data_IF_117063879095
#
_entry.id   IF_117063879095
#
_cell.length_a   1.000
_cell.length_b   1.000
_cell.length_c   1.000
_cell.angle_alpha   90.00
_cell.angle_beta   90.00
_cell.angle_gamma   90.00
#
_symmetry.space_group_name_H-M   'P 1'
#
loop_
_entity.id
_entity.type
_entity.pdbx_description
1 polymer ?
#
# COMPACT_ATOMS: atom_id res chain seq x y z
N UNK A 1 -9.41 4.87 -27.73
CA UNK A 1 -8.93 4.41 -26.33
C UNK A 1 -10.84 4.94 -25.75
N UNK A 2 -10.54 4.08 -24.83
CA UNK A 2 -12.49 3.81 -24.45
C UNK A 2 -11.79 3.67 -22.96
N UNK A 3 -12.93 4.95 -22.45
CA UNK A 3 -12.85 5.45 -20.89
C UNK A 3 -13.76 4.50 -20.27
N UNK A 4 -14.50 3.82 -20.26
CA UNK A 4 -15.80 2.76 -19.86
C UNK A 4 -14.80 1.44 -19.34
N UNK A 5 -15.34 1.54 -18.16
CA UNK A 5 -15.22 0.17 -17.05
C UNK A 5 -15.87 -0.78 -18.31
N UNK A 6 -14.36 -2.16 -18.88
CA UNK A 6 -15.19 -2.88 -19.57
C UNK A 6 -16.15 -3.95 -18.43
N UNK A 7 -16.73 -4.88 -18.88
CA UNK A 7 -17.77 -5.20 -17.94
C UNK A 7 -16.98 -6.09 -16.78
N UNK A 8 -15.54 -6.67 -17.51
CA UNK A 8 -15.05 -7.52 -16.25
C UNK A 8 -14.79 -6.30 -15.27
N UNK A 9 -13.70 -5.31 -15.54
CA UNK A 9 -13.64 -4.07 -14.59
C UNK A 9 -15.01 -3.62 -13.70
N UNK A 10 -15.94 -3.62 -14.34
CA UNK A 10 -17.17 -3.20 -13.81
C UNK A 10 -17.72 -4.45 -12.48
N UNK A 11 -17.49 -5.38 -13.04
CA UNK A 11 -17.82 -6.88 -12.06
C UNK A 11 -16.81 -6.78 -11.11
N UNK A 12 -15.44 -6.44 -10.84
CA UNK A 12 -14.28 -6.29 -9.86
C UNK A 12 -14.94 -5.25 -9.28
N UNK A 13 -15.03 -4.29 -9.35
CA UNK A 13 -15.44 -2.78 -8.81
C UNK A 13 -16.69 -3.39 -7.83
N UNK A 14 -17.84 -3.54 -8.36
CA UNK A 14 -19.01 -4.40 -7.53
C UNK A 14 -19.13 -5.13 -6.54
N UNK A 15 -18.09 -6.16 -6.52
CA UNK A 15 -17.26 -7.48 -5.96
C UNK A 15 -16.23 -6.40 -4.88
N UNK A 16 -15.66 -5.42 -5.24
CA UNK A 16 -14.70 -4.95 -4.41
C UNK A 16 -15.66 -3.80 -3.43
N UNK A 17 -16.49 -2.93 -3.93
CA UNK A 17 -17.68 -2.95 -3.43
C UNK A 17 -18.54 -3.48 -2.28
N UNK A 18 -18.82 -4.43 -2.69
CA UNK A 18 -19.43 -4.98 -1.39
C UNK A 18 -19.00 -5.97 -0.39
N UNK A 19 -17.67 -6.12 -0.84
CA UNK A 19 -16.27 -6.33 0.29
C UNK A 19 -16.15 -5.33 1.57
N UNK A 20 -15.98 -4.06 0.76
CA UNK A 20 -16.21 -2.67 1.53
C UNK A 20 -16.98 -2.48 2.49
N UNK A 21 -18.56 -3.08 1.93
CA UNK A 21 -19.52 -2.62 2.62
C UNK A 21 -19.62 -3.54 3.63
N UNK A 22 -19.52 -4.57 3.47
CA UNK A 22 -19.15 -5.51 4.96
C UNK A 22 -17.88 -5.42 5.65
N UNK A 23 -17.29 -5.18 5.36
CA UNK A 23 -15.71 -4.37 6.04
C UNK A 23 -16.06 -3.51 7.07
N UNK A 24 -16.56 -2.42 6.27
CA UNK A 24 -16.79 -1.19 6.67
C UNK A 24 -17.87 -1.27 8.61
N UNK A 25 -18.54 -2.29 8.33
CA UNK A 25 -19.37 -2.55 9.74
C UNK A 25 -18.34 -2.73 10.71
N UNK A 26 -17.29 -2.88 10.73
CA UNK A 26 -16.03 -2.81 11.60
C UNK A 26 -15.56 -1.89 12.35
N UNK A 27 -15.80 -0.82 11.20
CA UNK A 27 -15.05 0.25 11.52
C UNK A 27 -14.86 0.50 13.12
N UNK A 28 -15.95 0.77 13.50
CA UNK A 28 -16.20 1.23 14.89
C UNK A 28 -15.95 0.61 16.31
N UNK A 29 -15.86 -1.09 15.96
CA UNK A 29 -15.27 -1.87 16.49
C UNK A 29 -13.42 -1.00 17.05
N UNK A 30 -12.85 -1.89 15.45
CA UNK A 30 -11.70 -1.04 15.65
C UNK A 30 -10.76 0.08 16.20
N UNK A 31 -11.90 1.10 16.00
CA UNK A 31 -11.41 2.74 16.43
C UNK A 31 -11.61 2.64 17.90
N UNK A 32 -12.60 2.00 18.64
CA UNK A 32 -12.81 1.54 20.32
C UNK A 32 -11.80 0.88 20.79
N UNK A 33 -11.91 -0.48 19.99
CA UNK A 33 -10.54 -0.92 20.82
C UNK A 33 -9.66 -1.50 20.40
N UNK A 34 -8.70 -0.27 19.78
CA UNK A 34 -7.62 -0.69 18.65
C UNK A 34 -7.01 -1.81 18.14
N UNK A 35 -8.13 -1.94 17.34
CA UNK A 35 -8.26 -3.80 16.93
C UNK A 35 -9.72 -4.09 16.46
N UNK A 36 -9.52 -5.47 15.86
CA UNK A 36 -11.41 -5.95 15.92
C UNK A 36 -10.52 -7.14 17.03
N UNK A 37 -11.94 -7.79 16.94
CA UNK A 37 -11.81 -9.05 17.61
C UNK A 37 -11.62 -10.83 16.85
N UNK A 38 -11.05 -11.27 17.61
CA UNK A 38 -11.06 -12.98 16.22
C UNK A 38 -12.02 -13.28 15.71
N UNK A 39 -13.50 -12.99 16.11
CA UNK A 39 -14.74 -13.32 16.07
C UNK A 39 -14.87 -12.37 14.28
N UNK A 40 -14.96 -10.74 14.33
CA UNK A 40 -14.45 -9.92 13.02
C UNK A 40 -13.57 -10.42 12.76
N UNK A 41 -11.95 -11.06 12.46
CA UNK A 41 -11.15 -11.31 11.43
C UNK A 41 -11.81 -12.50 11.08
N UNK A 42 -12.65 -13.71 11.70
CA UNK A 42 -13.12 -14.92 10.97
C UNK A 42 -13.66 -14.37 10.20
N UNK A 43 -14.89 -13.37 10.39
CA UNK A 43 -16.30 -12.99 9.29
C UNK A 43 -15.54 -12.12 8.29
N UNK A 44 -14.28 -11.41 8.15
CA UNK A 44 -13.84 -10.93 7.07
C UNK A 44 -12.71 -11.60 6.55
N UNK A 45 -12.39 -12.54 7.06
CA UNK A 45 -11.54 -13.81 6.53
C UNK A 45 -12.45 -14.46 5.69
N UNK A 46 -13.71 -14.48 6.34
CA UNK A 46 -14.68 -15.98 5.24
C UNK A 46 -15.45 -14.53 4.10
N UNK A 47 -15.32 -13.26 4.29
CA UNK A 47 -16.13 -12.66 3.42
C UNK A 47 -14.94 -12.12 2.14
N UNK A 48 -13.49 -12.08 3.04
CA UNK A 48 -12.18 -11.81 1.53
C UNK A 48 -12.82 -12.94 0.75
N UNK A 49 -12.43 -14.64 1.09
CA UNK A 49 -12.49 -15.78 0.65
C UNK A 49 -13.72 -15.46 -0.58
N UNK A 50 -14.65 -15.65 0.05
CA UNK A 50 -16.22 -15.55 -0.53
C UNK A 50 -15.86 -14.96 -1.69
N UNK A 51 -15.48 -13.15 -1.88
CA UNK A 51 -15.42 -12.21 -2.82
C UNK A 51 -14.50 -12.91 -3.84
N UNK A 52 -13.43 -13.74 -3.62
CA UNK A 52 -12.18 -14.27 -4.53
C UNK A 52 -11.46 -12.89 -4.81
N UNK A 53 -11.26 -12.17 -3.67
CA UNK A 53 -10.05 -10.47 -3.48
C UNK A 53 -9.57 -10.95 -2.83
N UNK A 54 -9.11 -12.32 -2.04
CA UNK A 54 -7.55 -12.60 -1.56
C UNK A 54 -6.35 -12.43 -2.75
N UNK A 55 -5.13 -12.14 -2.15
CA UNK A 55 -4.18 -12.00 -2.55
C UNK A 55 -4.14 -11.52 -4.30
N UNK A 56 -4.50 -10.47 -4.47
CA UNK A 56 -5.09 -10.04 -5.78
C UNK A 56 -3.59 -9.90 -6.60
N UNK A 57 -2.72 -9.77 -6.30
CA UNK A 57 -1.11 -9.76 -6.92
C UNK A 57 -0.83 -11.09 -7.28
N UNK A 58 -1.27 -12.05 -6.49
CA UNK A 58 -0.47 -13.08 -6.75
C UNK A 58 -1.38 -14.37 -7.96
N UNK A 59 -0.38 -14.82 -8.66
CA UNK A 59 -0.94 -15.61 -9.63
C UNK A 59 -1.87 -16.87 -9.36
N UNK A 60 -2.81 -17.38 -9.90
CA UNK A 60 -4.15 -18.12 -10.11
C UNK A 60 -3.52 -19.32 -9.57
N UNK A 61 -2.34 -19.95 -10.17
CA UNK A 61 -1.98 -20.99 -9.76
C UNK A 61 -1.20 -21.37 -8.16
N UNK A 62 -0.97 -20.06 -7.61
CA UNK A 62 -0.39 -19.92 -6.68
C UNK A 62 -1.37 -19.81 -5.26
N UNK A 63 -2.80 -19.45 -6.08
CA UNK A 63 -4.16 -19.55 -4.77
C UNK A 63 -4.65 -17.90 -5.25
N UNK A 64 -3.68 -16.94 -5.36
CA UNK A 64 -4.21 -15.75 -5.78
C UNK A 64 -5.27 -15.52 -6.89
N UNK A 65 -5.76 -14.21 -6.72
CA UNK A 65 -6.68 -13.89 -8.26
C UNK A 65 -6.40 -13.39 -9.19
N UNK A 66 -4.99 -13.22 -9.39
CA UNK A 66 -4.09 -13.06 -10.88
C UNK A 66 -4.54 -12.05 -11.32
N UNK A 67 -5.17 -10.98 -10.69
CA UNK A 67 -5.66 -9.35 -11.06
C UNK A 67 -4.17 -8.61 -11.93
N UNK A 68 -4.54 -8.40 -13.21
CA UNK A 68 -3.68 -6.77 -13.68
C UNK A 68 -3.49 -5.53 -12.88
N UNK A 69 -2.55 -5.28 -12.94
CA UNK A 69 -1.98 -4.19 -11.96
C UNK A 69 -3.65 -2.78 -12.10
N UNK A 70 -4.14 -2.96 -13.55
CA UNK A 70 -5.41 -2.21 -13.66
C UNK A 70 -6.24 -2.31 -12.64
N UNK A 71 -6.87 -3.95 -12.87
CA UNK A 71 -7.53 -4.29 -12.17
C UNK A 71 -7.58 -4.51 -10.51
N UNK A 72 -6.13 -4.40 -10.41
CA UNK A 72 -6.13 -4.34 -8.60
C UNK A 72 -6.12 -3.16 -8.15
N UNK A 73 -5.65 -1.89 -8.93
CA UNK A 73 -6.00 -0.47 -8.69
C UNK A 73 -7.48 -0.29 -8.68
N UNK A 74 -8.43 -0.51 -9.49
CA UNK A 74 -9.73 -0.55 -9.25
C UNK A 74 -10.22 -1.05 -7.80
N UNK A 75 -9.87 -2.52 -7.41
CA UNK A 75 -10.22 -3.14 -6.41
C UNK A 75 -9.56 -2.28 -5.00
N UNK A 76 -8.22 -1.70 -5.35
CA UNK A 76 -7.98 -0.73 -4.22
C UNK A 76 -8.75 0.71 -3.63
N UNK A 77 -8.93 0.82 -5.10
CA UNK A 77 -9.83 2.33 -5.28
C UNK A 77 -11.14 2.31 -4.02
N UNK A 78 -11.93 1.20 -4.20
CA UNK A 78 -13.29 0.80 -3.13
C UNK A 78 -12.70 0.46 -1.82
N UNK A 79 -11.55 -0.55 -1.68
CA UNK A 79 -10.96 -0.57 -0.39
C UNK A 79 -10.60 0.33 0.12
N UNK A 80 -10.35 1.19 -0.30
CA UNK A 80 -9.46 2.47 0.47
C UNK A 80 -10.44 2.97 0.98
N UNK A 81 -11.55 3.13 0.85
CA UNK A 81 -13.21 4.02 1.55
C UNK A 81 -12.76 3.44 3.11
N UNK A 82 -12.51 2.18 3.10
CA UNK A 82 -12.66 1.68 4.37
C UNK A 82 -11.41 2.42 5.52
N UNK A 83 -11.51 3.14 6.62
CA UNK A 83 -10.94 3.39 7.65
C UNK A 83 -10.08 2.28 8.73
N UNK A 84 -9.10 2.99 9.74
CA UNK A 84 -8.77 2.16 10.31
C UNK A 84 -7.70 0.95 9.63
N UNK A 85 -6.99 1.16 8.34
CA UNK A 85 -6.45 0.37 7.75
C UNK A 85 -7.05 -0.66 7.55
N UNK A 86 -8.30 -1.08 7.52
CA UNK A 86 -9.24 -2.04 7.89
C UNK A 86 -8.86 -2.64 6.29
N UNK A 87 -8.46 -1.67 4.95
CA UNK A 87 -8.48 -2.42 3.73
C UNK A 87 -7.33 -3.43 4.11
N UNK A 88 -6.60 -3.71 4.39
CA UNK A 88 -5.24 -4.62 4.97
C UNK A 88 -6.13 -6.02 5.07
N UNK A 89 -7.03 -6.21 5.94
CA UNK A 89 -7.79 -7.38 5.96
C UNK A 89 -7.77 -8.36 4.62
N UNK A 90 -7.92 -7.48 3.49
CA UNK A 90 -7.89 -7.98 2.74
C UNK A 90 -6.61 -8.24 1.91
N UNK A 91 -5.72 -9.65 2.48
CA UNK A 91 -4.17 -9.51 2.71
C UNK A 91 -3.77 -9.86 0.91
N UNK A 92 -2.81 -8.89 0.88
CA UNK A 92 -1.90 -9.24 -0.50
C UNK A 92 -0.39 -9.46 -0.01
N UNK A 93 0.05 -11.14 -0.20
CA UNK A 93 1.53 -11.57 -0.60
C UNK A 93 2.65 -10.21 -0.89
N UNK A 94 3.57 -9.74 -0.45
CA UNK A 94 4.48 -8.52 -1.02
C UNK A 94 5.29 -9.38 -1.93
N UNK A 95 5.24 -8.31 -3.15
CA UNK A 95 5.66 -8.76 -4.82
C UNK A 95 6.79 -9.48 -4.84
N UNK A 96 8.10 -9.17 -3.91
CA UNK A 96 9.41 -9.96 -4.21
C UNK A 96 8.83 -11.30 -3.74
N UNK A 97 8.06 -11.74 -3.28
CA UNK A 97 8.09 -12.91 -3.57
C UNK A 97 7.32 -13.53 -4.71
N UNK A 98 7.23 -12.99 -5.64
CA UNK A 98 7.76 -13.28 -7.17
C UNK A 98 8.78 -14.02 -7.18
N UNK A 99 9.63 -13.65 -6.85
CA UNK A 99 11.28 -13.96 -7.30
C UNK A 99 11.57 -15.46 -6.12
N UNK A 100 10.85 -15.90 -5.56
CA UNK A 100 11.03 -17.10 -4.74
C UNK A 100 11.14 -18.75 -5.21
N UNK A 101 11.87 -19.38 -4.86
CA UNK A 101 12.12 -20.81 -5.55
C UNK A 101 11.09 -21.69 -5.39
N UNK A 102 10.89 -22.90 -6.04
CA UNK A 102 9.63 -23.34 -5.52
C UNK A 102 9.57 -23.71 -4.62
N UNK A 103 10.35 -23.92 -4.00
CA UNK A 103 10.48 -24.71 -1.93
C UNK A 103 10.15 -23.36 -1.16
N UNK A 104 10.61 -21.96 -1.73
CA UNK A 104 9.91 -20.80 -0.71
C UNK A 104 8.71 -20.54 -1.20
N UNK A 105 8.20 -20.97 -2.42
CA UNK A 105 6.57 -20.65 -2.95
C UNK A 105 5.77 -21.52 -2.27
N UNK A 106 5.88 -22.63 -1.90
CA UNK A 106 5.17 -23.64 -1.06
C UNK A 106 5.27 -23.48 0.59
N UNK A 107 6.53 -22.81 1.13
CA UNK A 107 6.62 -22.46 2.23
C UNK A 107 6.01 -20.94 2.85
N UNK A 108 5.78 -19.97 2.19
CA UNK A 108 5.61 -18.57 2.04
C UNK A 108 4.30 -18.09 1.35
N UNK A 109 4.85 -18.15 -0.14
CA UNK A 109 3.43 -17.63 -1.05
C UNK A 109 2.67 -18.19 -1.24
N UNK A 110 2.37 -19.48 -1.23
CA UNK A 110 0.78 -20.47 -1.16
C UNK A 110 0.49 -20.46 -0.24
N UNK A 111 0.38 -20.58 1.08
CA UNK A 111 0.01 -20.19 2.65
C UNK A 111 -0.40 -18.97 2.16
N UNK A 112 0.83 -17.82 2.16
CA UNK A 112 0.04 -16.53 2.12
C UNK A 112 -1.13 -15.80 1.13
N UNK A 113 -0.83 -16.69 -0.10
CA UNK A 113 -1.97 -16.29 -0.67
C UNK A 113 -3.44 -16.74 -0.55
N UNK A 114 -3.82 -18.29 0.70
CA UNK A 114 -4.37 -18.71 1.18
C UNK A 114 -4.97 -17.86 2.07
N UNK A 115 -4.11 -16.76 2.68
CA UNK A 115 -4.68 -16.53 3.79
C UNK A 115 -4.26 -16.98 5.40
N UNK A 116 -3.41 -18.21 4.78
CA UNK A 116 -3.03 -19.35 6.08
C UNK A 116 -1.72 -18.84 6.69
N UNK A 117 -0.73 -17.79 6.25
CA UNK A 117 0.28 -17.02 6.82
C UNK A 117 0.78 -16.13 6.34
N UNK A 118 0.93 -15.11 7.38
CA UNK A 118 1.08 -13.53 7.00
C UNK A 118 2.53 -13.00 7.01
N UNK A 119 3.03 -12.64 5.70
CA UNK A 119 3.80 -11.41 5.79
C UNK A 119 4.08 -10.03 6.00
N UNK A 120 5.36 -9.61 6.47
CA UNK A 120 5.60 -8.23 6.50
C UNK A 120 6.84 -7.76 6.46
N UNK A 121 6.72 -6.90 5.57
CA UNK A 121 7.92 -6.18 4.77
C UNK A 121 8.75 -5.57 6.08
N UNK A 122 10.36 -5.69 6.50
CA UNK A 122 11.09 -5.04 6.91
C UNK A 122 12.49 -4.33 6.46
N UNK A 123 12.01 -3.24 6.14
CA UNK A 123 13.08 -2.56 5.23
C UNK A 123 13.53 -1.25 6.16
N UNK A 124 13.04 -0.52 6.75
CA UNK A 124 13.30 0.85 7.43
C UNK A 124 14.35 0.40 8.80
N UNK A 125 14.92 1.45 9.28
CA UNK A 125 15.68 1.03 10.35
C UNK A 125 15.39 2.80 11.12
N UNK A 126 16.34 3.24 12.52
CA UNK A 126 15.51 4.16 12.97
C UNK A 126 16.82 5.34 12.33
N UNK A 127 17.82 4.92 11.52
CA UNK A 127 18.60 6.29 10.85
C UNK A 127 18.51 5.90 9.25
N UNK A 128 17.56 4.88 8.88
CA UNK A 128 17.72 4.42 7.44
C UNK A 128 16.01 4.23 7.03
N UNK A 129 15.46 5.56 6.47
CA UNK A 129 13.81 5.75 6.34
C UNK A 129 13.94 6.14 4.22
N UNK A 130 14.06 7.60 4.63
CA UNK A 130 13.98 7.94 3.54
C UNK A 130 15.04 7.36 2.15
N UNK A 131 16.15 7.50 3.34
CA UNK A 131 17.56 6.86 2.41
C UNK A 131 17.58 5.09 3.31
N UNK A 132 16.76 4.26 2.46
CA UNK A 132 17.25 3.08 2.87
C UNK A 132 18.53 1.87 2.97
N UNK A 133 18.75 2.69 1.75
CA UNK A 133 20.15 2.49 1.18
C UNK A 133 21.35 2.30 2.57
N UNK A 134 20.93 3.10 3.30
CA UNK A 134 22.03 3.14 4.73
C UNK A 134 21.98 2.22 5.86
N UNK A 135 20.98 0.93 5.25
CA UNK A 135 20.57 0.35 6.60
C UNK A 135 21.57 -0.34 7.02
N UNK A 136 21.58 -0.50 8.09
CA UNK A 136 23.11 -1.19 9.16
C UNK A 136 22.88 -2.34 9.58
N UNK A 137 21.44 -3.33 9.54
CA UNK A 137 21.40 -4.69 9.48
C UNK A 137 22.55 -5.35 8.43
N UNK A 138 22.70 -6.23 9.52
CA UNK A 138 23.79 -7.44 8.90
C UNK A 138 23.18 -8.78 8.60
N UNK A 139 24.20 -9.18 7.74
CA UNK A 139 23.97 -11.08 7.86
C UNK A 139 25.46 -10.91 7.65
N UNK A 140 26.08 -12.15 8.75
CA UNK A 140 27.48 -12.26 8.43
C UNK A 140 27.50 -14.18 8.27
N UNK A 141 27.96 -14.16 7.12
CA UNK A 141 28.11 -15.55 7.24
C UNK A 141 28.65 -16.39 8.35
N UNK A 142 27.74 -18.17 8.37
CA UNK A 142 28.23 -18.67 9.52
C UNK A 142 29.34 -19.97 9.59
N UNK A 143 29.70 -19.41 8.55
CA UNK A 143 30.60 -20.73 7.95
C UNK A 143 30.35 -21.72 7.66
N UNK A 144 29.06 -22.48 7.42
CA UNK A 144 28.31 -23.84 7.02
C UNK A 144 27.03 -23.45 6.11
N UNK A 145 27.68 -22.07 5.54
CA UNK A 145 26.61 -22.00 4.40
C UNK A 145 25.19 -21.12 4.71
N UNK A 146 25.22 -20.72 5.81
CA UNK A 146 23.98 -19.75 6.58
C UNK A 146 24.46 -18.67 6.61
N UNK A 147 23.25 -17.80 7.34
CA UNK A 147 23.66 -16.44 8.08
C UNK A 147 23.64 -16.53 8.89
N UNK A 148 24.11 -15.71 10.14
CA UNK A 148 23.81 -14.88 11.47
C UNK A 148 23.17 -13.12 10.71
N UNK A 149 21.95 -12.91 11.36
CA UNK A 149 21.44 -11.64 10.87
C UNK A 149 21.35 -10.59 12.72
N UNK A 150 22.08 -9.56 12.18
CA UNK A 150 21.92 -8.60 13.52
C UNK A 150 21.86 -7.17 13.15
N UNK A 151 20.47 -6.42 14.09
CA UNK A 151 20.09 -5.37 13.44
C UNK A 151 18.65 -4.61 14.07
N UNK A 152 18.13 -3.83 13.54
CA UNK A 152 16.40 -3.99 14.11
C UNK A 152 16.13 -3.31 12.82
N UNK A 153 14.71 -3.45 12.97
CA UNK A 153 13.69 -3.07 11.79
C UNK A 153 12.70 -2.06 12.44
N UNK A 154 11.87 -1.29 11.91
CA UNK A 154 11.08 -0.04 12.10
C UNK A 154 9.48 0.21 11.35
N UNK A 155 8.60 0.51 11.74
CA UNK A 155 7.30 0.53 11.06
C UNK A 155 7.03 -1.08 10.36
N UNK A 156 7.30 -1.66 10.80
CA UNK A 156 6.93 -3.45 10.15
C UNK A 156 5.77 -3.19 9.96
N UNK A 157 4.57 -2.92 9.27
CA UNK A 157 3.31 -2.67 8.68
C UNK A 157 2.92 -4.32 9.00
N UNK A 158 1.94 -4.82 9.66
CA UNK A 158 1.68 -5.72 10.18
C UNK A 158 1.65 -7.16 10.88
N UNK A 159 3.16 -6.34 11.46
CA UNK A 159 4.07 -7.29 12.08
C UNK A 159 3.74 -7.90 13.26
N UNK A 160 2.67 -7.66 13.71
CA UNK A 160 1.95 -8.40 15.24
C UNK A 160 1.42 -9.33 15.12
N UNK A 161 0.72 -9.41 13.82
CA UNK A 161 0.28 -10.51 13.31
C UNK A 161 0.96 -11.46 12.23
N UNK A 162 2.15 -10.96 11.75
CA UNK A 162 3.13 -11.77 10.79
C UNK A 162 3.53 -13.02 11.33
N UNK A 163 3.82 -14.38 10.21
CA UNK A 163 4.47 -15.49 10.22
C UNK A 163 5.71 -15.30 10.17
N UNK A 164 5.87 -14.63 9.19
CA UNK A 164 7.24 -14.58 8.58
C UNK A 164 7.89 -12.78 8.02
N UNK A 165 9.15 -12.72 8.17
CA UNK A 165 9.35 -11.18 7.71
C UNK A 165 10.55 -11.46 6.56
N UNK A 166 9.84 -10.20 5.59
CA UNK A 166 10.35 -10.42 4.74
C UNK A 166 11.84 -9.09 5.07
N UNK A 167 12.84 -9.47 4.83
CA UNK A 167 13.75 -8.60 5.91
C UNK A 167 15.24 -8.53 5.13
N UNK A 168 15.16 -6.97 4.70
CA UNK A 168 16.41 -6.20 3.97
C UNK A 168 17.80 -6.38 5.38
N UNK A 169 18.78 -6.61 4.50
CA UNK A 169 20.24 -7.14 5.22
C UNK A 169 21.15 -6.74 4.35
N UNK A 170 22.17 -6.55 5.07
CA UNK A 170 23.66 -6.52 4.38
C UNK A 170 24.50 -7.68 4.31
N UNK A 171 24.56 -8.02 3.23
CA UNK A 171 25.92 -9.41 3.26
C UNK A 171 27.18 -8.96 3.47
N UNK A 172 27.71 -8.95 4.50
CA UNK A 172 29.52 -9.19 4.98
C UNK A 172 30.31 -10.06 4.58
N UNK A 173 31.25 -10.19 3.39
CA UNK A 173 32.31 -8.80 3.81
C UNK A 173 31.68 -7.53 2.76
N UNK A 174 31.05 -7.64 1.78
CA UNK A 174 30.92 -6.96 0.55
C UNK A 174 29.92 -5.79 0.75
N UNK A 175 29.05 -5.90 2.07
CA UNK A 175 27.82 -5.12 2.17
C UNK A 175 26.89 -5.15 0.81
N UNK A 176 26.50 -6.12 0.51
CA UNK A 176 25.68 -6.76 -0.48
C UNK A 176 24.07 -7.00 0.03
N UNK A 177 22.99 -5.83 -0.11
CA UNK A 177 21.94 -5.61 0.01
C UNK A 177 20.88 -6.67 -0.34
N UNK A 178 20.67 -7.78 0.61
CA UNK A 178 19.77 -8.69 0.23
C UNK A 178 18.80 -9.29 1.04
N UNK A 179 17.45 -9.87 0.50
CA UNK A 179 16.14 -10.13 1.20
C UNK A 179 16.64 -11.66 1.80
N UNK A 180 16.03 -11.56 3.11
CA UNK A 180 15.99 -12.81 3.76
C UNK A 180 14.41 -12.94 4.22
N UNK A 181 14.25 -14.38 4.22
CA UNK A 181 12.41 -14.73 4.40
C UNK A 181 12.82 -14.90 6.06
N UNK A 182 12.61 -14.61 7.44
CA UNK A 182 12.64 -14.90 8.42
C UNK A 182 11.25 -15.24 9.38
N UNK A 183 11.27 -16.65 9.37
CA UNK A 183 10.15 -17.12 10.34
C UNK A 183 9.93 -16.27 11.98
N UNK A 184 9.01 -15.41 12.22
CA UNK A 184 9.10 -14.41 13.73
C UNK A 184 9.52 -15.10 15.06
N UNK A 185 9.56 -17.03 14.93
CA UNK A 185 9.69 -17.49 15.99
C UNK A 185 10.92 -17.89 15.94
N UNK A 186 12.11 -17.31 14.70
CA UNK A 186 13.46 -17.86 14.88
C UNK A 186 14.14 -17.04 16.25
N UNK A 187 14.95 -17.94 16.64
CA UNK A 187 15.24 -17.48 17.91
C UNK A 187 16.31 -16.57 17.73
N UNK A 188 16.29 -15.31 18.50
CA UNK A 188 16.56 -14.02 18.58
C UNK A 188 15.85 -12.85 17.74
N UNK A 189 14.14 -12.83 17.40
CA UNK A 189 13.79 -12.08 16.94
C UNK A 189 12.79 -11.59 17.80
N UNK A 190 12.62 -10.55 17.50
CA UNK A 190 11.90 -9.77 18.88
C UNK A 190 11.31 -8.56 18.43
N UNK A 191 9.59 -8.45 18.93
CA UNK A 191 9.54 -6.86 19.14
C UNK A 191 9.83 -6.34 20.13
N UNK A 192 10.67 -5.18 19.55
CA UNK A 192 11.44 -4.38 20.98
C UNK A 192 10.24 -3.61 21.15
N UNK A 193 9.31 -2.95 20.53
CA UNK A 193 8.72 -1.76 20.98
C UNK A 193 7.05 -1.73 19.59
N UNK A 194 5.60 -1.81 20.09
CA UNK A 194 4.76 -0.94 19.75
C UNK A 194 4.80 0.24 19.18
N UNK A 195 4.85 1.49 18.68
CA UNK A 195 4.67 2.39 18.96
C UNK A 195 3.37 3.01 18.61
N UNK A 196 2.60 4.18 19.34
CA UNK A 196 1.68 4.62 19.55
C UNK A 196 1.30 5.76 17.96
N UNK A 197 0.50 5.21 16.71
CA UNK A 197 0.72 5.86 16.09
C UNK A 197 -0.85 6.78 15.98
N UNK A 198 -0.71 8.00 14.82
CA UNK A 198 -1.76 9.45 15.23
C UNK A 198 -3.40 8.67 15.05
N UNK A 199 -3.70 7.48 14.03
CA UNK A 199 -4.29 7.06 13.56
C UNK A 199 -4.56 5.66 14.53
N UNK A 200 -6.12 4.94 14.35
CA UNK A 200 -5.81 3.60 14.75
C UNK A 200 -5.65 2.65 13.49
N UNK A 201 -4.81 1.63 13.94
CA UNK A 201 -4.64 0.70 12.88
C UNK A 201 -5.38 -0.64 13.18
N UNK A 202 -6.08 -1.64 12.29
CA UNK A 202 -6.41 -3.09 12.29
C UNK A 202 -5.26 -4.12 12.91
N UNK A 203 -4.19 -3.69 12.45
CA UNK A 203 -2.76 -4.00 12.69
C UNK A 203 -1.38 -2.97 13.16
N UNK A 204 -0.79 -3.78 14.33
CA UNK A 204 0.38 -2.89 14.84
C UNK A 204 1.38 -2.65 13.84
N UNK A 205 2.05 -1.27 13.63
CA UNK A 205 3.42 -1.69 13.34
C UNK A 205 4.61 -1.57 13.63
N UNK A 206 4.62 -2.99 14.43
CA UNK A 206 5.78 -2.48 15.81
C UNK A 206 7.85 -2.63 14.75
N UNK A 207 8.29 -2.57 15.78
CA UNK A 207 9.81 -2.23 15.55
C UNK A 207 10.31 -3.34 16.02
N UNK A 208 11.63 -4.34 15.16
CA UNK A 208 11.67 -5.42 15.65
C UNK A 208 13.36 -5.29 16.03
N UNK A 209 13.91 -6.57 16.88
CA UNK A 209 15.07 -6.88 16.97
C UNK A 209 15.38 -8.00 17.00
N UNK A 210 16.91 -8.06 16.04
CA UNK A 210 17.74 -9.33 15.59
C UNK A 210 18.83 -9.01 16.31
N UNK A 211 18.78 -10.57 17.04
CA UNK A 211 19.98 -10.60 18.35
C UNK A 211 20.68 -11.94 17.66
N UNK A 212 21.74 -12.17 16.92
CA UNK A 212 22.58 -13.52 16.24
C UNK A 212 21.36 -14.60 15.95
N UNK A 213 20.05 -13.68 15.14
CA UNK A 213 19.45 -14.63 14.37
C UNK A 213 20.10 -15.60 13.29
N UNK A 214 20.19 -17.14 13.30
CA UNK A 214 20.85 -18.23 12.15
C UNK A 214 19.65 -18.49 11.30
N UNK A 215 19.83 -18.58 9.86
CA UNK A 215 18.97 -19.00 8.75
C UNK A 215 20.14 -19.48 8.11
N UNK A 216 19.66 -20.26 6.71
CA UNK A 216 20.51 -21.02 6.40
C UNK A 216 19.99 -20.40 4.76
N UNK A 217 21.05 -20.62 4.25
CA UNK A 217 21.21 -20.45 2.61
C UNK A 217 19.68 -20.22 2.13
N UNK A 218 18.82 -21.12 2.22
CA UNK A 218 17.23 -21.21 1.78
C UNK A 218 16.51 -20.17 2.13
N UNK A 219 17.17 -19.19 3.35
CA UNK A 219 16.21 -17.83 3.74
C UNK A 219 16.61 -16.63 2.43
N UNK A 220 17.45 -16.61 1.86
CA UNK A 220 17.84 -16.03 0.68
C UNK A 220 16.95 -15.36 -0.53
N UNK A 221 16.10 -14.71 -0.40
CA UNK A 221 15.59 -14.16 -1.53
C UNK A 221 15.70 -13.74 -2.53
N UNK A 222 15.45 -13.77 -4.17
CA UNK A 222 16.16 -13.19 -5.19
C UNK A 222 17.86 -13.74 -5.32
N UNK A 223 18.54 -13.14 -4.88
CA UNK A 223 19.67 -13.61 -4.85
C UNK A 223 20.57 -12.55 -3.78
N UNK A 224 22.12 -12.57 -3.44
CA UNK A 224 22.85 -12.11 -2.94
C UNK A 224 23.00 -10.87 -3.43
N UNK A 225 22.86 -9.63 -3.17
CA UNK A 225 22.90 -8.52 -3.63
C UNK A 225 22.22 -7.42 -4.52
N UNK A 226 20.71 -8.52 -4.56
CA UNK A 226 19.16 -7.99 -4.96
C UNK A 226 18.33 -7.10 -4.87
N UNK A 227 18.53 -6.96 -3.35
CA UNK A 227 17.56 -6.33 -2.05
C UNK A 227 17.05 -5.28 -2.48
N UNK A 228 18.38 -4.23 -2.85
CA UNK A 228 18.06 -2.74 -3.65
C UNK A 228 17.04 -3.20 -4.52
N UNK A 229 16.92 -3.93 -5.32
CA UNK A 229 16.29 -3.97 -6.75
C UNK A 229 14.66 -4.35 -6.47
N UNK A 230 14.59 -5.77 -5.69
CA UNK A 230 13.61 -5.96 -4.63
C UNK A 230 12.90 -4.67 -4.28
N UNK A 231 13.06 -4.44 -3.07
CA UNK A 231 12.77 -3.48 -2.62
C UNK A 231 11.97 -2.36 -3.44
N UNK A 232 12.54 -1.65 -4.98
CA UNK A 232 12.07 -0.64 -5.65
C UNK A 232 10.76 -1.46 -6.09
N UNK A 233 11.10 -2.46 -6.44
CA UNK A 233 10.18 -3.10 -7.54
C UNK A 233 9.11 -3.21 -6.66
N UNK A 234 9.10 -3.68 -5.14
CA UNK A 234 7.72 -3.61 -4.21
C UNK A 234 7.19 -1.99 -4.00
N UNK A 235 8.08 -1.07 -3.53
CA UNK A 235 7.48 0.37 -3.55
C UNK A 235 7.16 0.60 -4.99
N UNK A 236 7.49 0.21 -6.28
CA UNK A 236 6.64 0.62 -7.20
C UNK A 236 5.49 0.31 -7.38
N UNK A 237 4.74 -0.95 -6.71
CA UNK A 237 3.59 -1.44 -6.75
C UNK A 237 2.99 -0.45 -5.97
N UNK A 238 3.08 -0.48 -4.23
CA UNK A 238 3.03 0.13 -3.38
C UNK A 238 2.40 1.15 -3.43
N UNK A 239 3.48 2.33 -4.23
CA UNK A 239 3.01 3.49 -4.71
C UNK A 239 2.21 3.28 -5.66
N UNK A 240 1.51 2.79 -6.64
CA UNK A 240 0.33 2.71 -7.13
C UNK A 240 -0.52 2.47 -6.65
N UNK A 241 -0.54 1.62 -5.64
CA UNK A 241 -1.97 1.11 -4.87
C UNK A 241 -2.09 2.24 -4.16
N UNK A 242 -1.43 2.62 -3.62
CA UNK A 242 -1.62 4.01 -2.39
C UNK A 242 -2.28 5.21 -3.26
N UNK A 243 -1.67 5.50 -4.60
CA UNK A 243 -2.63 6.39 -5.12
C UNK A 243 -4.18 5.81 -5.41
N UNK A 244 -4.21 4.70 -5.67
CA UNK A 244 -5.71 3.78 -6.06
C UNK A 244 -6.42 3.96 -4.66
N UNK A 245 -6.15 3.89 -3.22
CA UNK A 245 -6.55 3.54 -2.14
C UNK A 245 -6.94 5.26 -1.42
N UNK A 246 -5.66 6.31 -1.67
CA UNK A 246 -6.01 7.43 -1.01
C UNK A 246 -7.30 8.20 -1.75
N UNK A 247 -7.83 7.38 -3.45
CA UNK A 247 -8.65 8.42 -4.35
C UNK A 247 -9.87 7.93 -3.62
N UNK A 248 -10.14 6.68 -3.54
CA UNK A 248 -11.13 6.14 -2.66
C UNK A 248 -11.54 6.60 -1.22
N UNK A 249 -10.79 6.71 -0.28
CA UNK A 249 -10.76 7.26 1.18
C UNK A 249 -11.06 8.87 0.90
N UNK A 250 -10.99 9.74 -0.19
CA UNK A 250 -11.33 10.82 -0.82
C UNK A 250 -12.59 11.31 -1.34
N UNK A 251 -13.35 10.44 -2.18
CA UNK A 251 -14.52 9.95 -2.80
C UNK A 251 -15.25 9.67 -1.24
N UNK A 252 -15.04 9.28 -0.21
CA UNK A 252 -15.99 8.73 0.78
C UNK A 252 -15.78 10.13 1.62
N UNK A 253 -14.66 10.92 1.78
CA UNK A 253 -14.89 11.47 2.96
C UNK A 253 -15.90 12.69 1.70
N UNK A 254 -15.49 13.30 0.81
CA UNK A 254 -16.67 14.22 -0.24
C UNK A 254 -18.02 13.64 -0.11
N UNK A 255 -18.44 12.48 -0.50
CA UNK A 255 -19.40 11.92 -0.25
C UNK A 255 -20.01 12.24 1.08
N UNK A 256 -19.35 11.95 1.78
CA UNK A 256 -20.04 12.57 3.56
C UNK A 256 -20.46 14.22 3.77
N UNK A 257 -19.03 15.12 2.88
CA UNK A 257 -19.55 15.99 3.31
C UNK A 257 -20.38 17.11 2.56
N UNK A 258 -20.72 15.95 1.42
CA UNK A 258 -22.09 16.97 0.50
C UNK A 258 -23.13 16.47 0.70
N UNK A 259 -23.33 15.31 2.03
CA UNK A 259 -24.41 14.87 2.45
C UNK A 259 -24.81 15.59 3.67
N UNK A 260 -23.89 15.64 4.55
CA UNK A 260 -23.99 16.31 5.50
C UNK A 260 -24.05 17.88 5.47
N UNK A 261 -23.48 18.81 3.83
CA UNK A 261 -23.75 20.10 3.63
C UNK A 261 -25.50 20.29 3.03
N UNK A 262 -26.02 19.18 2.51
CA UNK A 262 -27.33 19.24 2.00
C UNK A 262 -28.23 19.51 3.44
N UNK A 263 -27.85 18.39 4.34
CA UNK A 263 -28.76 18.34 5.60
C UNK A 263 -28.89 19.57 6.41
N UNK A 264 -27.51 19.87 6.67
CA UNK A 264 -27.00 21.38 7.68
C UNK A 264 -27.58 22.56 6.82
N UNK A 265 -28.55 23.21 8.08
CA UNK A 265 -28.94 24.45 8.10
C UNK A 265 -28.13 25.32 8.68
N UNK A 266 -27.89 26.31 8.10
CA UNK A 266 -27.25 27.56 8.69
C UNK A 266 -27.48 28.89 8.40
N UNK A 267 -28.06 29.79 9.08
CA UNK A 267 -28.44 30.85 8.52
C UNK A 267 -29.67 31.14 7.63
N UNK A 268 -30.93 30.06 8.00
CA UNK A 268 -32.15 30.05 7.23
C UNK A 268 -31.57 28.94 6.34
N UNK A 269 -30.63 28.69 5.53
CA UNK A 269 -30.66 27.51 4.49
C UNK A 269 -29.60 26.47 4.47
N UNK A 270 -29.54 25.56 3.59
CA UNK A 270 -28.77 24.52 3.69
C UNK A 270 -27.27 24.70 3.49
N UNK A 271 -25.98 24.39 3.80
CA UNK A 271 -24.89 24.69 3.42
C UNK A 271 -24.15 24.52 1.78
N UNK A 272 -24.80 23.31 1.28
CA UNK A 272 -25.03 23.47 0.17
C UNK A 272 -24.88 24.88 -1.32
N UNK A 273 -25.69 25.49 -0.55
CA UNK A 273 -26.14 26.55 -0.80
C UNK A 273 -24.91 27.82 -1.33
N UNK A 274 -24.11 27.56 -0.42
CA UNK A 274 -22.95 28.35 0.14
C UNK A 274 -22.17 28.41 -0.95
N UNK A 275 -21.73 29.53 -1.64
CA UNK A 275 -20.66 29.39 -2.64
C UNK A 275 -19.33 28.94 -2.22
N UNK A 276 -18.99 29.28 -1.19
CA UNK A 276 -17.49 28.82 -0.55
C UNK A 276 -17.50 26.92 -0.20
N UNK A 277 -18.84 26.74 0.68
CA UNK A 277 -18.96 25.01 0.24
C UNK A 277 -18.81 24.60 -1.22
N UNK A 278 -19.70 25.30 -2.26
CA UNK A 278 -19.85 24.79 -3.35
C UNK A 278 -18.45 24.69 -4.04
N UNK A 279 -17.40 25.80 -3.88
CA UNK A 279 -15.98 25.49 -3.99
C UNK A 279 -15.39 24.63 -3.69
N UNK A 280 -15.10 24.45 -2.63
CA UNK A 280 -14.66 23.30 -1.95
C UNK A 280 -14.80 22.07 -2.37
N UNK A 281 -16.47 21.75 -2.69
CA UNK A 281 -17.15 20.61 -3.37
C UNK A 281 -16.64 20.37 -4.64
N UNK A 282 -16.42 21.56 -5.55
CA UNK A 282 -16.04 21.61 -7.08
C UNK A 282 -14.71 21.52 -6.96
N UNK A 283 -13.60 21.80 -6.41
CA UNK A 283 -12.03 21.59 -6.22
C UNK A 283 -11.70 19.96 -6.14
N UNK A 284 -12.59 19.60 -4.60
CA UNK A 284 -12.24 18.14 -4.27
C UNK A 284 -13.19 17.10 -5.44
N UNK A 285 -13.69 17.67 -6.37
CA UNK A 285 -14.37 16.33 -7.16
C UNK A 285 -13.14 16.88 -9.14
N UNK A 286 -12.33 17.55 -8.76
CA UNK A 286 -11.63 17.76 -9.61
C UNK A 286 -10.44 17.37 -9.00
N UNK A 287 -9.83 17.36 -7.72
CA UNK A 287 -8.77 16.51 -7.23
C UNK A 287 -8.55 15.00 -7.30
N UNK A 288 -10.05 14.37 -7.34
CA UNK A 288 -10.46 13.29 -7.09
C UNK A 288 -10.52 12.65 -8.73
N UNK A 289 -11.04 13.15 -9.62
CA UNK A 289 -11.78 12.61 -10.76
C UNK A 289 -10.35 12.53 -11.56
N UNK A 290 -9.06 13.84 -11.84
CA UNK A 290 -7.97 13.98 -12.54
C UNK A 290 -7.10 13.12 -11.74
N UNK A 291 -6.34 12.75 -10.66
CA UNK A 291 -6.05 11.94 -9.78
C UNK A 291 -6.28 10.04 -10.00
N UNK A 292 -7.69 10.26 -9.97
CA UNK A 292 -8.42 8.68 -10.54
C UNK A 292 -7.94 8.31 -11.51
N UNK A 293 -8.26 9.58 -12.97
CA UNK A 293 -7.66 9.15 -14.62
C UNK A 293 -6.14 8.64 -14.44
N UNK A 294 -5.40 9.67 -13.76
CA UNK A 294 -3.81 9.45 -13.56
C UNK A 294 -3.38 7.94 -13.69
N UNK A 295 -4.03 8.01 -12.23
CA UNK A 295 -3.75 6.29 -11.46
C UNK A 295 -3.99 5.14 -13.01
N UNK A 296 -5.32 5.19 -13.29
CA UNK A 296 -5.70 4.24 -14.39
C UNK A 296 -5.04 3.64 -15.16
N UNK A 297 -4.41 4.84 -15.82
CA UNK A 297 -3.86 5.56 -17.03
C UNK A 297 -2.00 4.68 -16.49
N UNK A 298 -1.37 5.06 -15.33
CA UNK A 298 -0.38 4.55 -14.86
C UNK A 298 -0.51 2.85 -14.73
N UNK A 299 -1.65 2.84 -14.40
CA UNK A 299 -1.78 1.16 -14.07
C UNK A 299 -1.81 0.29 -15.25
N UNK A 300 -2.51 0.98 -16.34
CA UNK A 300 -2.83 0.19 -18.07
C UNK A 300 -1.15 0.25 -18.24
N UNK A 301 -0.79 1.09 -18.18
CA UNK A 301 0.30 1.16 -18.63
C UNK A 301 1.49 0.23 -18.19
N UNK A 302 1.64 -0.27 -16.91
CA UNK A 302 1.80 -1.35 -16.38
C UNK A 302 1.70 -2.60 -16.55
N UNK A 303 0.27 -2.89 -17.02
CA UNK A 303 -0.01 -4.01 -17.67
C UNK A 303 0.49 -4.08 -19.18
N UNK A 304 1.11 -3.21 -20.22
CA UNK A 304 1.29 -3.33 -21.32
C UNK A 304 2.76 -3.10 -21.43
N UNK A 305 3.19 -3.04 -20.62
CA UNK A 305 4.82 -3.15 -20.03
C UNK A 305 5.72 -4.89 -20.77
N UNK A 306 6.86 -4.49 -21.14
CA UNK A 306 7.59 -5.61 -21.19
C UNK A 306 8.06 -6.13 -19.82
N UNK A 307 7.83 -7.02 -19.21
CA UNK A 307 8.97 -6.67 -18.22
C UNK A 307 10.15 -7.04 -18.26
N UNK A 308 10.91 -7.27 -19.31
CA UNK A 308 12.52 -7.66 -19.73
C UNK A 308 12.67 -6.08 -20.11
N UNK A 309 12.29 -5.11 -20.28
CA UNK A 309 12.57 -3.48 -20.65
C UNK A 309 13.15 -3.05 -19.88
N UNK A 310 14.47 -2.52 -18.88
CA UNK A 310 14.70 -2.19 -18.10
C UNK A 310 14.56 -0.56 -17.75
N UNK A 311 14.51 -0.37 -19.49
CA UNK A 311 14.57 2.01 -19.54
C UNK A 311 12.79 1.60 -18.99
N UNK A 312 12.43 0.67 -19.81
CA UNK A 312 10.66 1.20 -19.42
C UNK A 312 10.36 0.79 -17.70
N UNK A 313 10.58 0.31 -17.49
CA UNK A 313 10.68 -0.52 -15.47
C UNK A 313 10.73 1.26 -15.05
N UNK A 314 12.05 1.36 -14.96
CA UNK A 314 12.65 2.79 -14.42
C UNK A 314 11.64 3.98 -14.74
N UNK A 315 10.88 4.10 -15.58
CA UNK A 315 10.01 5.14 -16.44
C UNK A 315 8.63 5.06 -15.69
N UNK A 316 8.58 3.84 -15.33
CA UNK A 316 7.20 3.40 -14.91
C UNK A 316 7.40 3.48 -13.25
N UNK A 317 8.40 3.02 -12.87
CA UNK A 317 8.78 3.25 -11.50
C UNK A 317 8.50 4.91 -11.40
N UNK A 318 8.83 6.02 -12.11
CA UNK A 318 8.94 7.91 -11.79
C UNK A 318 7.41 7.79 -11.89
N UNK A 319 6.67 6.92 -13.04
CA UNK A 319 5.35 6.93 -13.46
C UNK A 319 4.03 6.94 -11.80
N UNK A 320 4.68 5.82 -11.35
CA UNK A 320 3.95 5.30 -9.59
C UNK A 320 4.36 6.47 -8.87
N UNK A 321 5.75 7.38 -8.72
CA UNK A 321 6.10 8.42 -7.94
C UNK A 321 4.86 9.58 -8.33
N UNK A 322 5.23 9.57 -9.52
CA UNK A 322 3.93 10.58 -9.78
C UNK A 322 2.47 10.53 -9.41
N UNK A 323 1.93 9.16 -9.67
CA UNK A 323 0.88 9.12 -9.41
C UNK A 323 0.43 9.39 -7.56
N UNK A 324 1.26 8.80 -6.66
CA UNK A 324 1.67 9.01 -5.08
C UNK A 324 1.73 10.12 -4.66
N UNK A 325 2.81 10.64 -5.47
CA UNK A 325 2.67 11.83 -4.81
C UNK A 325 0.95 12.64 -5.34
N UNK A 326 0.44 12.96 -6.41
CA UNK A 326 -0.01 13.74 -6.93
C UNK A 326 -1.37 13.37 -6.26
N UNK A 327 -1.50 11.80 -6.07
CA UNK A 327 -3.05 11.56 -5.84
C UNK A 327 -3.02 11.64 -3.68
N UNK A 328 -2.16 11.23 -3.06
CA UNK A 328 -1.56 11.46 -1.65
C UNK A 328 -1.83 13.29 -1.29
N UNK A 329 -1.42 14.23 -1.95
CA UNK A 329 -1.39 15.41 -1.85
C UNK A 329 -3.12 16.02 -1.91
N UNK A 330 -3.64 15.61 -2.80
CA UNK A 330 -4.84 15.79 -3.52
C UNK A 330 -6.05 15.33 -2.32
N UNK A 331 -5.85 13.77 -2.04
CA UNK A 331 -6.70 13.47 -1.22
C UNK A 331 -6.53 13.89 0.36
N UNK A 332 -5.27 14.38 0.49
CA UNK A 332 -5.48 15.26 1.94
C UNK A 332 -5.79 16.66 1.97
N UNK A 333 -6.06 17.43 0.71
CA UNK A 333 -6.99 18.86 0.45
C UNK A 333 -8.39 18.27 0.36
N UNK A 334 -8.46 17.10 -0.20
CA UNK A 334 -10.04 16.76 0.01
C UNK A 334 -10.53 16.54 1.25
N UNK A 335 -10.04 15.77 2.75
CA UNK A 335 -10.42 15.38 3.76
C UNK A 335 -10.35 16.48 4.51
N UNK A 336 -9.16 17.54 4.13
CA UNK A 336 -9.50 19.11 4.98
C UNK A 336 -10.23 19.46 4.45
N UNK A 337 -10.72 19.78 3.27
CA UNK A 337 -12.40 20.14 3.08
C UNK A 337 -13.32 19.38 3.85
N UNK A 338 -13.16 18.21 3.43
CA UNK A 338 -14.92 17.30 4.19
C UNK A 338 -14.76 18.15 5.82
N UNK A 339 -13.45 17.92 6.28
CA UNK A 339 -13.53 17.89 7.94
C UNK A 339 -13.79 19.75 8.04
N UNK A 340 -13.66 20.99 7.39
CA UNK A 340 -14.11 22.03 7.34
C UNK A 340 -15.42 22.20 6.62
N UNK A 341 -16.07 21.69 6.28
CA UNK A 341 -17.70 21.64 5.43
C UNK A 341 -18.59 21.14 6.59
N UNK A 342 -17.98 20.02 7.47
CA UNK A 342 -18.60 20.01 9.07
C UNK A 342 -18.85 20.43 9.79
N UNK A 343 -17.65 21.38 9.96
CA UNK A 343 -16.98 22.76 10.67
C UNK A 343 -16.89 21.97 12.07
N UNK A 344 -17.23 22.32 13.88
CA UNK A 344 -17.04 21.79 15.07
C UNK A 344 -17.31 19.62 14.73
N UNK A 345 -18.19 19.62 14.39
CA UNK A 345 -18.27 18.25 13.89
C UNK A 345 -17.07 17.74 13.62
N UNK A 346 -16.85 17.92 12.25
CA UNK A 346 -15.83 17.04 11.99
C UNK A 346 -14.25 16.70 12.35
N UNK A 347 -14.09 17.45 13.72
CA UNK A 347 -13.81 17.92 14.46
C UNK A 347 -13.78 16.70 15.81
N UNK A 348 -14.71 15.69 15.61
CA UNK A 348 -15.17 15.16 16.81
C UNK A 348 -15.00 13.09 16.06
N UNK A 349 -14.49 12.78 16.97
CA UNK A 349 -14.48 11.31 16.89
C UNK A 349 -16.01 10.33 15.82
N UNK A 350 -16.85 11.42 16.59
CA UNK A 350 -18.42 10.08 16.37
C UNK A 350 -18.51 10.12 14.82
N UNK A 351 -17.53 11.10 14.07
CA UNK A 351 -18.04 10.56 12.72
C UNK A 351 -17.00 10.27 11.65
N UNK A 352 -16.73 9.74 10.64
CA UNK A 352 -15.54 9.39 9.89
C UNK A 352 -14.71 10.03 9.56
N UNK A 353 -15.62 11.41 9.28
CA UNK A 353 -14.72 12.01 8.24
C UNK A 353 -13.00 12.83 9.39
N UNK A 354 -13.37 12.82 10.29
CA UNK A 354 -12.43 12.52 10.95
C UNK A 354 -10.97 11.30 10.94
N UNK A 355 -11.97 10.49 11.01
CA UNK A 355 -10.38 9.43 11.12
C UNK A 355 -10.05 9.69 9.60
N UNK A 356 -11.02 9.53 8.49
CA UNK A 356 -10.16 9.65 6.77
C UNK A 356 -8.87 11.13 7.05
N UNK A 357 -9.06 11.92 7.48
CA UNK A 357 -8.39 13.17 7.29
C UNK A 357 -6.91 12.70 8.46
N UNK A 358 -6.95 11.82 10.17
CA UNK A 358 -6.12 11.73 10.34
C UNK A 358 -4.81 10.56 9.31
N UNK A 359 -5.72 9.25 9.20
CA UNK A 359 -5.41 8.11 8.16
C UNK A 359 -4.59 9.02 6.81
N UNK A 360 -5.41 9.26 6.14
CA UNK A 360 -4.61 10.34 4.88
C UNK A 360 -3.13 10.72 5.11
N UNK A 361 -2.82 11.11 5.88
CA UNK A 361 -1.69 12.23 6.10
C UNK A 361 -0.59 11.18 6.86
N UNK A 362 -0.32 9.84 6.51
CA UNK A 362 0.89 8.98 6.45
C UNK A 362 0.79 8.80 5.05
N UNK A 363 -0.04 8.89 4.37
CA UNK A 363 0.06 8.19 2.95
C UNK A 363 1.03 9.69 2.47
N UNK A 364 1.38 10.92 2.63
CA UNK A 364 2.38 11.39 2.26
C UNK A 364 3.55 11.21 2.78
N UNK A 365 3.81 9.98 3.92
CA UNK A 365 5.10 9.98 4.34
C UNK A 365 5.36 8.88 4.06
N UNK A 366 4.80 7.43 4.17
CA UNK A 366 5.43 6.11 3.68
C UNK A 366 5.47 5.72 2.23
N UNK A 367 6.02 4.45 1.90
CA UNK A 367 6.49 4.37 0.54
C UNK A 367 7.30 5.56 0.01
N UNK A 368 8.11 6.00 0.50
CA UNK A 368 8.71 7.22 0.29
C UNK A 368 8.08 8.33 0.18
N UNK A 369 8.08 9.41 1.03
CA UNK A 369 7.89 10.90 1.48
C UNK A 369 7.47 11.60 0.06
N UNK A 370 6.68 12.50 0.34
CA UNK A 370 6.20 13.86 -1.30
C UNK A 370 7.62 13.98 -1.37
N UNK A 371 8.72 14.31 -1.03
CA UNK A 371 9.66 15.05 -1.75
C UNK A 371 10.91 13.56 -2.16
N UNK A 372 10.85 12.50 -1.67
CA UNK A 372 11.59 11.73 -2.34
C UNK A 372 10.64 11.08 -3.72
N UNK A 373 9.06 11.52 -3.29
CA UNK A 373 8.52 11.36 -4.95
C UNK A 373 8.91 12.26 -6.11
N UNK A 374 9.37 13.59 -5.43
CA UNK A 374 9.28 14.94 -5.93
C UNK A 374 11.26 14.36 -6.88
N UNK A 375 12.21 14.03 -6.02
CA UNK A 375 13.79 13.68 -6.19
C UNK A 375 13.30 12.46 -7.55
N UNK A 376 12.43 11.31 -7.23
CA UNK A 376 12.81 10.05 -8.02
C UNK A 376 11.57 10.90 -9.30
N UNK A 377 10.69 11.93 -9.80
CA UNK A 377 10.51 12.44 -10.79
C UNK A 377 11.23 12.86 -11.13
N UNK A 378 11.97 13.58 -10.49
CA UNK A 378 13.03 15.07 -11.20
C UNK A 378 14.18 14.26 -11.46
N UNK A 379 14.80 12.83 -11.39
CA UNK A 379 16.11 11.89 -11.36
C UNK A 379 16.12 11.47 -12.50
N UNK A 380 14.51 10.75 -12.93
CA UNK A 380 14.15 10.21 -14.51
C UNK A 380 14.43 10.86 -15.23
N UNK A 381 13.23 12.48 -15.05
CA UNK A 381 13.59 13.07 -16.21
C UNK A 381 14.59 14.16 -16.63
N UNK A 382 15.69 14.10 -15.56
CA UNK A 382 16.89 14.22 -15.78
C UNK A 382 17.91 13.23 -16.74
N UNK A 383 17.35 12.06 -16.37
CA UNK A 383 18.63 11.26 -17.14
C UNK A 383 17.89 10.66 -18.36
N UNK A 384 16.44 10.74 -18.68
CA UNK A 384 15.73 9.95 -19.65
C UNK A 384 15.31 10.81 -20.56
N UNK A 385 14.85 12.41 -20.26
CA UNK A 385 14.12 13.37 -20.63
C UNK A 385 12.82 13.13 -20.07
N UNK A 386 11.64 14.67 -21.09
CA UNK A 386 10.98 14.39 -20.21
C UNK A 386 9.41 13.38 -21.04
N UNK A 387 9.64 12.82 -22.56
CA UNK A 387 9.05 12.76 -23.62
C UNK A 387 8.68 11.17 -22.86
N UNK A 388 9.25 10.45 -22.14
CA UNK A 388 8.52 9.42 -21.49
C UNK A 388 7.73 9.58 -19.95
N UNK A 389 8.14 10.39 -19.52
CA UNK A 389 7.33 11.10 -18.55
C UNK A 389 5.56 11.42 -18.81
N UNK A 390 5.90 12.26 -19.72
CA UNK A 390 4.88 12.94 -20.39
C UNK A 390 3.95 12.85 -20.90
N UNK A 391 4.52 11.76 -22.32
CA UNK A 391 3.54 10.56 -23.19
C UNK A 391 2.62 9.60 -22.45
N UNK A 392 1.67 9.64 -23.34
CA UNK A 392 0.67 8.14 -23.38
C UNK A 392 1.86 7.19 -24.37
N UNK A 393 2.70 6.38 -24.07
CA UNK A 393 3.57 5.90 -24.28
C UNK A 393 3.16 4.47 -24.83
N UNK A 394 2.13 4.16 -26.02
CA UNK A 394 2.59 2.60 -26.21
C UNK A 394 2.20 2.81 -27.70
N UNK A 395 3.18 2.08 -28.54
CA UNK A 395 3.38 2.28 -29.73
C UNK A 395 3.35 0.90 -29.70
N UNK A 396 2.39 0.71 -29.94
CA UNK A 396 2.30 -1.36 -30.44
C UNK A 396 3.29 -1.26 -31.37
N UNK A 397 4.34 -2.24 -30.76
CA UNK A 397 5.44 -2.43 -31.91
C UNK A 397 4.67 -2.80 -33.17
N UNK A 398 4.79 -2.77 -34.43
CA UNK A 398 4.29 -3.23 -35.90
C UNK A 398 5.01 -4.67 -35.18
N UNK A 399 4.09 -5.84 -35.28
CA UNK A 399 4.11 -7.64 -35.28
C UNK A 399 4.78 -7.73 -36.94
#
# INVERSE_FOLDING_TARGET
>A
MEFAYSPRLADLKERARALTDTIMQFEDECERNNGISDESHATIKAAVLASGLQAINTPVEYGGAGLTVLEQAVVQDELGKLTNALWDTVWRPANPLTHATPEQRERYLIPGARGDRRDAVAISEANAGSDFSAASTTATPDGNGGYIINGEKWFVTVGDVADYLIVLANVEPEHAATIFLIDVDTPGVKIKHIPRYTHTFVYEHPEFTFENVRVGADAVLGGIGQGHDLTRDWFTEERLMIGARTIGAAERALTLAVDWARERVQGGEPLINRQLIQGMIADSVVDITTNRALTHQVAWEFDQADPDDADLRKTLHAKAATVKLAASEASNRVVDRAVQIFGGRGYIRDYPVERLWRELRVDRIWEGTSEIQRLVIANEANKRGLDNLLSFRYEAGEK
#
